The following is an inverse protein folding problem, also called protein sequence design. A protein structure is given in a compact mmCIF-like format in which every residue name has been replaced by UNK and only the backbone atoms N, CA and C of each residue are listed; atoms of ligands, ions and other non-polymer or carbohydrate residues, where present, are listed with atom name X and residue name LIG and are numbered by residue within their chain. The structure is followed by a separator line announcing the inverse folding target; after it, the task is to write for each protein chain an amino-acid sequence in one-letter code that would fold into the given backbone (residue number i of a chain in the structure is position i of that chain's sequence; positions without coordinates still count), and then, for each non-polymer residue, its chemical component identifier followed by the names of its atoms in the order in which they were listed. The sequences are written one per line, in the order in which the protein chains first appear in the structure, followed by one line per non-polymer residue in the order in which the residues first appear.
data_IF_041279337439
#
_entry.id   IF_041279337439
#
_cell.length_a   1.000
_cell.length_b   1.000
_cell.length_c   1.000
_cell.angle_alpha   90.00
_cell.angle_beta   90.00
_cell.angle_gamma   90.00
#
_symmetry.space_group_name_H-M   'P 1'
#
loop_
_entity.id
_entity.type
_entity.pdbx_description
1 polymer ?
#
# COMPACT_ATOMS: atom_id res chain seq x y z
N UNK A 1 7.83 10.89 15.27
CA UNK A 1 6.73 10.31 14.83
C UNK A 1 7.13 9.33 15.28
N UNK A 2 6.56 8.58 16.65
CA UNK A 2 6.83 7.42 17.63
C UNK A 2 5.28 6.54 17.40
N UNK A 3 5.60 5.58 16.37
CA UNK A 3 3.91 5.04 15.76
C UNK A 3 4.09 3.80 17.63
N UNK A 4 5.67 3.24 17.53
CA UNK A 4 5.53 2.08 18.62
C UNK A 4 6.61 2.27 19.46
N UNK A 5 7.08 3.60 20.15
CA UNK A 5 8.15 4.23 20.77
C UNK A 5 9.83 3.39 20.66
N UNK A 6 9.84 3.17 19.27
CA UNK A 6 10.97 3.06 18.21
C UNK A 6 11.28 4.38 17.94
N UNK A 7 12.17 5.33 17.76
CA UNK A 7 12.33 6.60 17.31
C UNK A 7 13.12 5.72 15.68
N UNK A 8 12.26 5.44 14.59
CA UNK A 8 12.31 5.41 13.39
C UNK A 8 12.67 6.68 12.46
N UNK A 9 13.45 7.29 12.12
CA UNK A 9 13.65 8.15 11.25
C UNK A 9 12.93 7.99 9.96
N UNK A 10 12.19 8.92 9.62
CA UNK A 10 10.73 8.52 8.27
C UNK A 10 11.71 8.34 7.12
N UNK A 11 12.90 8.80 6.68
CA UNK A 11 13.86 8.18 6.20
C UNK A 11 14.42 6.53 6.13
N UNK A 12 14.41 6.38 6.53
CA UNK A 12 14.63 4.89 7.16
C UNK A 12 13.09 4.12 6.66
N UNK A 13 12.04 4.72 7.62
CA UNK A 13 10.64 3.79 6.92
C UNK A 13 10.46 3.98 5.43
N UNK A 14 10.84 4.84 5.01
CA UNK A 14 10.62 5.18 3.57
C UNK A 14 11.67 4.33 2.59
N UNK A 15 12.75 3.52 3.07
CA UNK A 15 13.87 3.02 2.54
C UNK A 15 13.40 1.51 3.00
N UNK A 16 12.82 1.59 4.11
CA UNK A 16 12.36 -0.29 4.30
C UNK A 16 11.18 -0.64 3.66
N UNK A 17 10.17 0.19 3.43
CA UNK A 17 9.11 0.43 1.71
C UNK A 17 9.44 0.56 0.71
N UNK A 18 10.25 1.23 0.41
CA UNK A 18 10.88 1.08 -0.93
C UNK A 18 11.56 -0.04 -1.51
N UNK A 19 12.00 -1.18 -0.74
CA UNK A 19 13.09 -2.30 -0.49
C UNK A 19 11.98 -3.43 -0.65
N UNK A 20 10.37 -3.32 0.33
CA UNK A 20 10.11 -4.90 0.63
C UNK A 20 8.84 -4.45 -0.24
N UNK A 21 8.33 -3.37 -0.50
CA UNK A 21 6.77 -3.34 -1.43
C UNK A 21 7.34 -4.12 -2.72
N UNK A 22 8.45 -3.87 -3.50
CA UNK A 22 8.70 -4.94 -5.02
C UNK A 22 8.35 -6.23 -4.46
N UNK A 23 8.92 -6.79 -3.34
CA UNK A 23 9.21 -8.51 -3.21
C UNK A 23 7.68 -9.09 -2.53
N UNK A 24 6.91 -8.03 -2.00
CA UNK A 24 5.64 -8.11 -1.88
C UNK A 24 4.56 -8.51 -3.21
N UNK A 25 5.27 -7.26 -3.73
CA UNK A 25 4.27 -6.94 -4.92
C UNK A 25 4.19 -8.61 -5.96
N UNK A 26 5.46 -8.48 -6.79
CA UNK A 26 6.57 -10.21 -7.11
C UNK A 26 5.65 -11.34 -6.23
N UNK A 27 5.86 -11.31 -5.34
CA UNK A 27 4.95 -12.47 -4.51
C UNK A 27 3.44 -12.63 -5.05
N UNK A 28 2.75 -11.51 -4.56
CA UNK A 28 0.98 -11.12 -4.61
C UNK A 28 0.96 -12.03 -6.17
N UNK A 29 1.59 -10.50 -7.33
CA UNK A 29 1.17 -11.08 -8.43
C UNK A 29 1.52 -12.65 -8.86
N UNK A 30 2.47 -13.40 -8.83
CA UNK A 30 2.46 -14.53 -8.81
C UNK A 30 1.75 -15.76 -8.31
N UNK A 31 0.97 -14.84 -7.28
CA UNK A 31 -0.49 -15.77 -6.85
C UNK A 31 -1.66 -15.41 -7.27
N UNK A 32 -1.44 -14.54 -8.20
CA UNK A 32 -3.27 -13.68 -8.36
C UNK A 32 -3.66 -14.59 -9.53
N UNK A 33 -4.98 -14.68 -8.94
CA UNK A 33 -5.56 -15.59 -10.05
C UNK A 33 -6.13 -14.43 -11.28
N UNK A 34 -6.20 -15.29 -11.97
CA UNK A 34 -7.05 -14.50 -13.82
C UNK A 34 -7.56 -14.03 -13.09
N UNK A 35 -7.56 -12.42 -13.92
CA UNK A 35 -8.91 -11.30 -13.51
C UNK A 35 -10.24 -11.64 -14.26
N UNK A 36 -10.74 -12.46 -13.58
CA UNK A 36 -12.12 -12.42 -14.51
C UNK A 36 -12.77 -11.12 -14.73
N UNK A 37 -13.79 -11.51 -16.12
CA UNK A 37 -14.52 -10.33 -16.45
C UNK A 37 -15.33 -9.68 -15.76
N UNK A 38 -15.77 -10.25 -14.95
CA UNK A 38 -16.47 -9.86 -13.81
C UNK A 38 -15.65 -8.82 -12.07
N UNK A 39 -15.42 -7.55 -12.96
CA UNK A 39 -15.12 -6.47 -11.34
C UNK A 39 -15.91 -6.31 -10.18
N UNK A 40 -15.85 -6.52 -8.88
CA UNK A 40 -16.00 -5.74 -7.96
C UNK A 40 -15.08 -4.70 -7.55
N UNK A 41 -15.62 -3.26 -7.51
CA UNK A 41 -14.72 -2.40 -7.09
C UNK A 41 -14.99 -2.43 -5.83
N UNK A 42 -14.86 -2.19 -4.73
CA UNK A 42 -15.26 -1.79 -3.15
C UNK A 42 -14.36 -0.29 -3.44
N UNK A 43 -15.21 0.36 -3.21
CA UNK A 43 -15.32 1.83 -3.34
C UNK A 43 -14.84 2.43 -2.08
N UNK A 44 -13.62 2.65 -2.07
CA UNK A 44 -12.20 3.00 -0.99
C UNK A 44 -12.44 4.87 -0.62
N UNK A 45 -13.31 5.37 0.43
CA UNK A 45 -13.05 6.79 0.44
C UNK A 45 -11.67 6.64 1.36
N UNK A 46 -10.79 7.40 0.01
CA UNK A 46 -9.43 7.83 0.59
C UNK A 46 -9.34 9.04 0.81
N UNK A 47 -8.49 9.78 1.36
CA UNK A 47 -8.60 11.01 1.72
C UNK A 47 -6.87 11.37 1.23
N UNK A 48 -6.58 11.95 0.78
CA UNK A 48 -5.44 12.63 0.03
C UNK A 48 -4.91 14.39 0.49
N UNK A 49 -4.13 14.38 1.20
CA UNK A 49 -3.82 15.61 1.47
C UNK A 49 -4.83 16.53 2.08
N UNK A 50 -6.11 15.59 2.48
CA UNK A 50 -7.53 16.78 3.46
C UNK A 50 -8.34 16.73 2.81
N UNK A 51 -8.68 16.10 1.09
CA UNK A 51 -9.36 15.91 -0.02
C UNK A 51 -9.83 14.71 0.06
N UNK A 52 -11.34 14.35 0.14
CA UNK A 52 -11.19 13.06 -0.10
C UNK A 52 -11.59 12.90 -1.83
N UNK A 53 -11.15 11.62 -2.29
CA UNK A 53 -11.00 11.50 -3.14
C UNK A 53 -11.80 9.77 -3.42
N UNK A 54 -12.21 9.92 -4.68
CA UNK A 54 -13.63 8.98 -5.44
C UNK A 54 -12.44 8.17 -6.34
N UNK A 55 -11.95 7.11 -6.62
CA UNK A 55 -11.50 5.92 -7.13
C UNK A 55 -12.35 4.93 -7.41
#
# INVERSE_FOLDING_TARGET
MSERGIAVDHAALSRWVHRLVPLIVKRYRRSKPDVGRRWRMDETYIKIKGQWRYS
#
